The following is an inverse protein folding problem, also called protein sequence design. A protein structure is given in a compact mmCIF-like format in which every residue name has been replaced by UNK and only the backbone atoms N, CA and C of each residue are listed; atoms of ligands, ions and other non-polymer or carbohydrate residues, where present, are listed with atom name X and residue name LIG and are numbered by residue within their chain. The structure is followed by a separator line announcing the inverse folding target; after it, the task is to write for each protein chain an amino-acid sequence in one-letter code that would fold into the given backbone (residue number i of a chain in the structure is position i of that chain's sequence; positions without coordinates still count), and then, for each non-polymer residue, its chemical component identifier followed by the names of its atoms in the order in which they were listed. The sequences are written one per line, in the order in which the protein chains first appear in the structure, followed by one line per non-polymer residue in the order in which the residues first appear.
data_IF_842201350414
#
_entry.id   IF_842201350414
#
_cell.length_a   1.000
_cell.length_b   1.000
_cell.length_c   1.000
_cell.angle_alpha   90.00
_cell.angle_beta   90.00
_cell.angle_gamma   90.00
#
_symmetry.space_group_name_H-M   'P 1'
#
loop_
_entity.id
_entity.type
_entity.pdbx_description
1 polymer ?
#
# COMPACT_ATOMS: atom_id res chain seq x y z
N UNK A 1 33.57 25.97 2.50
CA UNK A 1 33.58 24.99 3.24
C UNK A 1 32.79 25.91 4.32
N UNK A 2 31.65 25.88 4.46
CA UNK A 2 31.00 24.45 5.01
C UNK A 2 30.02 24.33 4.66
N UNK A 3 29.31 23.24 3.83
CA UNK A 3 28.81 22.47 2.91
C UNK A 3 27.75 21.30 3.98
N UNK A 4 27.35 21.63 5.17
CA UNK A 4 26.68 21.44 6.28
C UNK A 4 25.01 21.89 6.71
N UNK A 5 24.57 22.83 5.79
CA UNK A 5 23.13 23.39 5.92
C UNK A 5 22.10 22.69 5.11
N UNK A 6 22.43 21.40 4.18
CA UNK A 6 21.57 20.55 3.73
C UNK A 6 21.79 19.55 3.80
N UNK A 7 21.35 18.93 5.19
CA UNK A 7 21.43 17.53 5.95
C UNK A 7 20.02 17.15 4.98
N UNK A 8 20.43 16.39 3.91
CA UNK A 8 19.09 15.24 3.11
C UNK A 8 18.20 14.68 4.09
N UNK A 9 17.08 15.97 4.57
CA UNK A 9 16.01 14.77 5.22
C UNK A 9 15.44 13.72 3.94
N UNK A 10 16.44 12.81 4.82
CA UNK A 10 15.99 11.00 4.03
C UNK A 10 14.47 11.57 4.27
N UNK A 11 13.56 11.30 3.13
CA UNK A 11 12.07 11.05 3.19
C UNK A 11 11.92 10.26 3.28
N UNK A 12 11.29 9.01 4.52
CA UNK A 12 11.25 8.06 4.88
C UNK A 12 9.98 7.28 3.98
N UNK A 13 9.30 8.48 3.22
CA UNK A 13 8.26 7.66 2.59
C UNK A 13 8.54 6.77 0.93
N UNK A 14 9.66 6.98 1.04
CA UNK A 14 10.27 6.23 -0.03
C UNK A 14 9.73 5.06 -0.26
N UNK A 15 9.06 4.37 0.47
CA UNK A 15 8.59 2.81 -0.03
C UNK A 15 7.28 2.33 -0.46
N UNK A 16 6.78 3.51 -0.16
CA UNK A 16 5.43 3.47 -0.89
C UNK A 16 5.07 3.96 -1.90
N UNK A 17 6.25 4.16 -3.07
CA UNK A 17 6.37 4.98 -4.28
C UNK A 17 6.05 3.90 -5.58
N UNK A 18 6.13 2.50 -5.46
CA UNK A 18 5.98 1.62 -6.09
C UNK A 18 4.64 1.24 -6.55
N UNK A 19 3.59 1.19 -5.40
CA UNK A 19 2.41 0.91 -5.18
C UNK A 19 1.70 2.34 -6.29
N UNK A 20 1.75 3.39 -5.71
CA UNK A 20 1.23 4.60 -6.08
C UNK A 20 1.57 5.13 -7.65
N UNK A 21 3.27 4.85 -7.78
CA UNK A 21 3.04 4.77 -9.05
C UNK A 21 2.10 4.12 -10.31
N UNK A 22 2.74 2.48 -9.89
CA UNK A 22 1.46 1.81 -10.46
C UNK A 22 0.12 1.72 -10.42
N UNK A 23 -0.79 2.96 -9.33
CA UNK A 23 -2.00 2.95 -9.47
C UNK A 23 -1.88 4.37 -10.68
N UNK A 24 -0.86 5.34 -10.82
CA UNK A 24 -0.62 6.46 -11.64
C UNK A 24 -0.79 6.30 -13.14
N UNK A 25 0.06 4.95 -13.21
CA UNK A 25 -0.01 4.07 -14.47
C UNK A 25 -1.13 4.20 -15.24
N UNK A 26 -2.43 3.86 -14.07
CA UNK A 26 -3.66 3.22 -14.79
C UNK A 26 -4.12 4.76 -15.33
N UNK A 27 -3.61 5.53 -14.88
CA UNK A 27 -4.40 6.70 -15.02
C UNK A 27 -4.09 8.12 -16.01
N UNK A 28 -2.49 7.74 -16.37
CA UNK A 28 -1.84 8.46 -17.79
C UNK A 28 -1.20 7.72 -18.96
N UNK A 29 -1.39 8.19 -19.89
CA UNK A 29 -0.64 7.78 -20.74
C UNK A 29 0.76 8.44 -21.11
N UNK A 30 1.81 8.00 -20.95
CA UNK A 30 2.94 8.18 -21.02
C UNK A 30 4.24 8.69 -19.78
N UNK A 31 4.32 7.76 -19.05
CA UNK A 31 5.15 7.43 -18.39
C UNK A 31 6.92 7.15 -18.26
N UNK A 32 8.02 7.59 -18.05
CA UNK A 32 9.04 6.76 -18.06
C UNK A 32 9.44 6.46 -17.04
N UNK A 33 9.94 5.37 -17.48
CA UNK A 33 10.77 4.43 -15.59
C UNK A 33 11.66 4.95 -15.08
N UNK A 34 11.24 5.12 -13.87
CA UNK A 34 12.36 5.76 -13.29
C UNK A 34 13.86 4.90 -13.04
N UNK A 35 14.90 5.53 -12.79
CA UNK A 35 15.89 4.56 -13.06
C UNK A 35 16.12 3.03 -11.98
N UNK A 36 15.99 2.13 -12.60
CA UNK A 36 15.80 0.67 -12.17
C UNK A 36 16.27 -0.07 -10.64
N UNK A 37 16.64 0.87 -9.76
CA UNK A 37 16.83 0.67 -8.71
C UNK A 37 15.98 1.41 -7.29
N UNK A 38 14.52 1.69 -7.25
CA UNK A 38 13.98 2.44 -6.46
C UNK A 38 13.00 1.21 -6.15
N UNK A 39 13.35 0.56 -5.00
CA UNK A 39 12.50 0.69 -3.65
C UNK A 39 11.72 -0.72 -4.27
N UNK A 40 11.94 -1.95 -3.76
CA UNK A 40 11.02 -2.91 -4.21
C UNK A 40 11.06 -2.96 -2.39
N UNK A 41 10.06 -3.28 -1.99
CA UNK A 41 8.95 -3.77 -0.57
C UNK A 41 8.46 -4.62 -0.88
N UNK A 42 9.00 -6.29 -0.23
CA UNK A 42 8.60 -7.27 0.14
C UNK A 42 6.92 -7.03 0.67
N UNK A 43 6.72 -6.36 1.76
CA UNK A 43 5.15 -5.53 2.56
C UNK A 43 4.22 -5.07 1.53
N UNK A 44 4.40 -4.99 -0.08
CA UNK A 44 3.75 -4.74 -1.12
C UNK A 44 3.61 -4.95 -2.29
N UNK A 45 4.40 -6.22 -2.59
CA UNK A 45 4.44 -6.68 -3.86
C UNK A 45 3.12 -7.73 -4.14
N UNK A 46 2.47 -8.06 -3.02
CA UNK A 46 1.22 -8.69 -3.27
C UNK A 46 0.35 -7.11 -4.02
N UNK A 47 0.06 -6.28 -3.96
CA UNK A 47 -0.62 -5.13 -4.18
C UNK A 47 -0.28 -4.66 -5.67
N UNK A 48 1.25 -5.21 -6.05
CA UNK A 48 1.74 -4.65 -7.30
C UNK A 48 1.47 -5.77 -8.29
N UNK A 49 1.48 -7.06 -7.41
CA UNK A 49 0.79 -8.42 -8.41
C UNK A 49 -0.69 -8.13 -8.80
N UNK A 50 -1.41 -7.70 -7.59
CA UNK A 50 -3.12 -7.63 -7.89
C UNK A 50 -3.22 -6.33 -9.16
N UNK A 51 -2.62 -5.53 -9.32
CA UNK A 51 -2.37 -4.28 -10.19
C UNK A 51 -1.95 -4.68 -11.99
N UNK A 52 -0.93 -5.43 -11.86
CA UNK A 52 -0.61 -6.28 -12.85
C UNK A 52 -1.22 -7.28 -13.53
N UNK A 53 -1.85 -8.31 -12.52
CA UNK A 53 -3.23 -9.19 -12.77
C UNK A 53 -4.09 -8.81 -13.37
N UNK A 54 -4.94 -7.42 -12.83
CA UNK A 54 -5.79 -6.60 -13.46
C UNK A 54 -5.56 -5.77 -14.59
N UNK A 55 -4.14 -5.67 -14.91
CA UNK A 55 -4.01 -4.67 -16.05
C UNK A 55 -3.56 -5.87 -17.57
N UNK A 56 -3.13 -6.79 -17.15
CA UNK A 56 -2.98 -7.63 -18.01
C UNK A 56 -3.86 -9.08 -18.22
N UNK A 57 -4.96 -9.43 -17.48
CA UNK A 57 -5.65 -10.71 -17.66
C UNK A 57 -7.50 -10.12 -17.26
N UNK A 58 -7.47 -8.59 -16.46
CA UNK A 58 -8.49 -8.67 -16.10
C UNK A 58 -8.90 -9.48 -14.88
N UNK A 59 -8.36 -10.06 -14.33
CA UNK A 59 -8.73 -11.62 -13.20
C UNK A 59 -8.60 -10.88 -12.22
N UNK A 60 -10.25 -10.44 -12.17
CA UNK A 60 -10.86 -10.52 -10.71
C UNK A 60 -10.52 -11.30 -9.63
N UNK A 61 -10.87 -12.30 -10.01
CA UNK A 61 -11.09 -13.64 -8.91
C UNK A 61 -9.60 -13.88 -8.66
N UNK A 62 -8.49 -13.65 -9.36
CA UNK A 62 -6.97 -13.84 -8.80
C UNK A 62 -6.79 -12.69 -8.15
N UNK A 63 -7.12 -11.74 -7.92
CA UNK A 63 -6.63 -10.30 -7.76
C UNK A 63 -7.33 -10.15 -5.96
N UNK A 64 -8.71 -10.78 -6.11
CA UNK A 64 -9.61 -10.88 -4.70
C UNK A 64 -8.94 -11.94 -3.87
N UNK A 65 -8.15 -12.85 -4.14
CA UNK A 65 -7.35 -13.99 -3.62
C UNK A 65 -6.17 -12.92 -2.90
N UNK A 66 -5.49 -12.60 -3.80
CA UNK A 66 -4.13 -11.92 -3.88
C UNK A 66 -4.61 -11.00 -2.48
N UNK A 67 -5.65 -10.64 -2.75
CA UNK A 67 -6.28 -9.19 -1.73
C UNK A 67 -6.09 -9.34 -0.06
N UNK A 68 -7.02 -11.29 -0.62
CA UNK A 68 -7.49 -11.27 0.85
C UNK A 68 -6.65 -11.88 1.97
N UNK A 69 -5.13 -12.27 1.04
CA UNK A 69 -3.84 -12.96 1.85
C UNK A 69 -3.52 -11.31 2.42
N UNK A 70 -3.30 -10.55 1.09
CA UNK A 70 -2.44 -9.45 2.13
C UNK A 70 -3.14 -9.05 2.92
N UNK A 71 -4.09 -8.50 3.27
CA UNK A 71 -5.36 -7.99 4.43
C UNK A 71 -5.19 -8.25 5.63
N UNK A 72 -5.38 -10.35 5.10
CA UNK A 72 -4.82 -10.84 6.25
C UNK A 72 -4.19 -11.01 7.62
N UNK A 73 -3.02 -11.10 6.29
CA UNK A 73 -1.32 -10.76 7.18
C UNK A 73 -0.82 -9.61 7.94
N UNK A 74 -1.45 -8.84 7.03
CA UNK A 74 -1.07 -7.21 7.14
C UNK A 74 -0.64 -6.55 8.60
N UNK A 75 -1.97 -7.13 9.94
CA UNK A 75 -1.10 -6.79 11.06
C UNK A 75 -0.23 -7.57 11.29
N UNK A 76 -0.59 -8.96 11.21
CA UNK A 76 0.74 -9.84 12.08
C UNK A 76 2.20 -9.25 11.08
N UNK A 77 2.08 -9.02 10.27
CA UNK A 77 3.50 -8.30 9.43
C UNK A 77 4.11 -7.76 9.60
N UNK A 78 3.33 -6.48 10.30
CA UNK A 78 3.85 -5.08 10.89
C UNK A 78 3.99 -5.22 12.30
N UNK A 79 4.42 -6.42 12.90
CA UNK A 79 4.03 -6.34 14.17
C UNK A 79 5.59 -5.16 14.54
N UNK A 80 6.89 -5.31 14.30
CA UNK A 80 7.83 -4.57 14.14
C UNK A 80 7.24 -2.74 13.92
N UNK A 81 6.59 -2.23 13.02
CA UNK A 81 6.05 -1.09 12.83
C UNK A 81 5.27 -0.43 14.00
N UNK A 82 5.93 1.04 14.27
CA UNK A 82 6.08 2.02 15.49
C UNK A 82 4.40 2.02 15.55
N UNK A 83 3.41 2.06 14.72
CA UNK A 83 2.07 2.11 14.96
C UNK A 83 1.31 1.13 15.04
N UNK A 84 1.95 -0.21 15.21
CA UNK A 84 1.68 -1.41 15.76
C UNK A 84 1.10 -1.80 17.31
N UNK A 85 -0.59 -1.87 17.21
CA UNK A 85 -0.69 -1.52 18.61
C UNK A 85 -0.70 -0.35 19.21
N UNK A 86 -1.23 0.55 18.33
CA UNK A 86 -0.89 1.72 18.84
C UNK A 86 -2.57 2.34 19.14
N UNK A 87 -3.63 1.89 18.29
CA UNK A 87 -4.82 1.61 18.77
C UNK A 87 -5.17 1.37 20.34
N UNK A 88 -4.09 0.46 21.31
CA UNK A 88 -4.18 0.28 22.53
C UNK A 88 -3.70 1.19 23.41
N UNK A 89 -3.38 2.26 23.21
CA UNK A 89 -2.98 3.65 23.79
C UNK A 89 -3.67 4.85 23.57
N UNK A 90 -4.88 4.47 23.08
CA UNK A 90 -5.37 5.63 22.59
C UNK A 90 -5.98 6.09 23.97
N UNK A 91 -6.37 7.45 24.20
CA UNK A 91 -6.20 8.77 23.28
C UNK A 91 -4.49 9.00 22.90
N UNK A 92 -3.48 8.94 23.25
CA UNK A 92 -2.63 9.19 23.56
C UNK A 92 -1.55 8.76 22.28
N UNK A 93 -2.06 8.10 21.47
CA UNK A 93 -1.54 7.37 20.23
C UNK A 93 -1.98 8.33 19.02
N UNK A 94 -0.63 8.86 18.51
CA UNK A 94 -1.29 9.47 17.14
C UNK A 94 -1.12 9.29 15.66
N UNK A 95 -0.92 7.81 15.86
CA UNK A 95 -0.14 7.26 14.68
C UNK A 95 -0.94 5.85 14.44
N UNK A 96 -2.43 6.32 14.11
CA UNK A 96 -3.85 5.43 14.00
C UNK A 96 -3.87 4.76 12.73
N UNK A 97 -3.52 5.48 11.79
CA UNK A 97 -3.58 5.12 10.41
C UNK A 97 -2.90 4.29 9.89
N UNK A 98 -2.34 3.61 10.20
CA UNK A 98 -1.25 2.08 10.12
C UNK A 98 -1.79 1.29 10.39
N UNK A 99 -3.15 0.99 11.09
CA UNK A 99 -3.84 0.10 11.76
C UNK A 99 -4.49 -0.51 9.99
N UNK A 100 -5.22 0.68 9.27
CA UNK A 100 -6.16 0.48 7.91
C UNK A 100 -5.34 -0.22 7.01
N UNK A 101 -5.76 -0.69 5.86
CA UNK A 101 -5.36 -1.14 4.76
C UNK A 101 -6.05 -0.48 3.52
N UNK A 102 -5.48 1.39 3.65
CA UNK A 102 -5.93 2.19 2.86
C UNK A 102 -5.54 1.51 1.12
N UNK A 103 -4.51 1.31 0.94
CA UNK A 103 -4.05 1.08 -0.35
C UNK A 103 -4.61 -0.34 -1.19
N UNK A 104 -4.94 -1.45 -0.16
CA UNK A 104 -5.91 -1.99 -0.29
C UNK A 104 -7.35 -1.90 -0.70
N UNK A 105 -7.64 -1.20 -0.35
CA UNK A 105 -9.09 -0.42 -0.74
C UNK A 105 -9.20 0.47 -1.65
N UNK A 106 -8.25 1.52 -2.04
CA UNK A 106 -8.05 1.81 -2.96
C UNK A 106 -8.21 1.22 -4.35
N UNK A 107 -7.38 -0.07 -4.48
CA UNK A 107 -7.81 -1.38 -5.61
C UNK A 107 -8.50 -2.15 -5.22
N UNK A 108 -9.31 -2.27 -4.19
CA UNK A 108 -10.75 -2.63 -4.09
C UNK A 108 -11.74 -1.87 -5.40
N UNK A 109 -11.56 -0.63 -5.27
CA UNK A 109 -12.65 0.67 -5.52
C UNK A 109 -11.88 0.81 -7.16
N UNK A 110 -11.05 0.80 -7.47
CA UNK A 110 -10.56 1.43 -8.58
C UNK A 110 -10.69 0.09 -9.69
N UNK A 111 -10.57 -1.69 -9.40
CA UNK A 111 -10.69 -2.91 -9.71
C UNK A 111 -11.99 -3.30 -9.78
N UNK A 112 -13.30 -2.71 -9.22
CA UNK A 112 -14.41 -3.39 -8.66
C UNK A 112 -13.99 -4.78 -8.34
N UNK A 113 -13.58 -5.25 -7.17
CA UNK A 113 -12.96 -6.57 -6.80
C UNK A 113 -13.74 -7.22 -5.46
N UNK A 114 -14.62 -8.03 -5.47
CA UNK A 114 -15.09 -7.81 -4.48
C UNK A 114 -14.54 -9.39 -3.32
N UNK A 115 -14.18 -8.08 -1.78
CA UNK A 115 -13.49 -8.99 -0.98
C UNK A 115 -14.21 -9.58 -0.04
N UNK A 116 -14.32 -10.92 0.86
CA UNK A 116 -14.52 -10.97 1.80
C UNK A 116 -14.45 -10.51 3.22
N UNK A 117 -15.25 -10.28 4.68
CA UNK A 117 -15.16 -9.50 5.07
C UNK A 117 -13.61 -9.62 5.49
N UNK A 118 -12.90 -7.97 6.27
CA UNK A 118 -12.00 -8.27 7.32
C UNK A 118 -12.01 -6.99 8.11
N UNK A 119 -11.09 -7.26 9.16
CA UNK A 119 -11.20 -6.08 10.10
C UNK A 119 -10.02 -4.58 9.66
N UNK A 120 -8.97 -5.27 9.22
CA UNK A 120 -8.74 -4.19 8.67
C UNK A 120 -8.36 -3.51 7.16
N UNK A 121 -9.81 -3.90 6.78
CA UNK A 121 -9.99 -3.37 5.51
C UNK A 121 -11.47 -2.41 5.69
N UNK A 122 -11.12 -0.83 5.55
CA UNK A 122 -11.83 0.19 5.41
C UNK A 122 -13.11 -0.29 4.90
N UNK A 123 -14.36 -0.90 4.79
CA UNK A 123 -15.12 -1.12 3.75
C UNK A 123 -16.29 0.08 3.65
N UNK A 124 -16.22 0.59 4.88
CA UNK A 124 -16.90 1.86 4.69
C UNK A 124 -16.79 2.96 3.92
N UNK A 125 -15.21 2.91 3.97
CA UNK A 125 -14.49 4.04 2.27
C UNK A 125 -14.77 3.69 0.71
N UNK A 126 -15.24 2.30 0.44
CA UNK A 126 -15.41 1.53 -0.71
C UNK A 126 -16.96 1.64 -1.07
N UNK A 127 -17.76 2.05 -0.37
CA UNK A 127 -19.04 1.78 -0.67
C UNK A 127 -19.64 2.88 -0.74
#
# INVERSE_FOLDING_TARGET
MSLLALGEQLDYDYWEYEVLNLCFHLTQDGYKKPAGELLYNLHYDDLCSVIRIMRENNDKAQAAQILECYIKDWHTCRKGDFWHNGHNKMPDSTYYSGYWTFKAAALVYLFDVLLLKSMYYPKDLVE
#
